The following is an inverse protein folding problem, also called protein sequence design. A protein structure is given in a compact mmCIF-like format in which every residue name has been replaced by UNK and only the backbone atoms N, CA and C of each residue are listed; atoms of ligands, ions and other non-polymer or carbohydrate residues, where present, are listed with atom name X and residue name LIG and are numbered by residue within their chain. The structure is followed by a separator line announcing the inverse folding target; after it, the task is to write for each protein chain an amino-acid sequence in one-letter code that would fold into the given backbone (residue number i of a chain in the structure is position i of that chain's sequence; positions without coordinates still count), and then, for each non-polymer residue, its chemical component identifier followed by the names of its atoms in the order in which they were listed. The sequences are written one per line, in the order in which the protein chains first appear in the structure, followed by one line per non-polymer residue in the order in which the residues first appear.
data_IF_125904437156
#
_entry.id   IF_125904437156
#
_cell.length_a   1.000
_cell.length_b   1.000
_cell.length_c   1.000
_cell.angle_alpha   90.00
_cell.angle_beta   90.00
_cell.angle_gamma   90.00
#
_symmetry.space_group_name_H-M   'P 1'
#
loop_
_entity.id
_entity.type
_entity.pdbx_description
1 polymer ?
#
# COMPACT_ATOMS: atom_id res chain seq x y z
N UNK A 1 -10.73 10.26 -14.89
CA UNK A 1 -11.62 9.90 -14.09
C UNK A 1 -12.66 8.89 -13.88
N UNK A 2 -12.33 7.90 -14.31
CA UNK A 2 -12.96 6.54 -13.78
C UNK A 2 -11.85 5.83 -12.72
N UNK A 3 -10.65 6.53 -12.71
CA UNK A 3 -9.64 5.45 -12.21
C UNK A 3 -9.34 6.07 -10.74
N UNK A 4 -9.86 6.88 -10.11
CA UNK A 4 -9.98 7.13 -8.92
C UNK A 4 -10.91 6.48 -7.71
N UNK A 5 -12.21 6.07 -8.59
CA UNK A 5 -12.87 5.54 -7.95
C UNK A 5 -12.89 3.96 -7.66
N UNK A 6 -12.42 3.73 -9.37
CA UNK A 6 -11.70 2.26 -9.40
C UNK A 6 -10.59 1.58 -7.96
N UNK A 7 -9.68 2.63 -7.66
CA UNK A 7 -8.78 2.74 -6.53
C UNK A 7 -9.41 2.13 -5.03
N UNK A 8 -9.91 3.44 -5.06
CA UNK A 8 -11.04 3.73 -3.95
C UNK A 8 -11.51 2.35 -3.47
N UNK A 9 -12.71 1.99 -4.50
CA UNK A 9 -12.70 0.77 -3.92
C UNK A 9 -12.25 -0.41 -3.66
N UNK A 10 -11.17 -0.95 -4.66
CA UNK A 10 -10.09 -1.88 -4.16
C UNK A 10 -9.74 -1.81 -2.63
N UNK A 11 -9.18 -0.50 -2.66
CA UNK A 11 -8.90 -0.27 -1.23
C UNK A 11 -9.74 -0.53 -0.16
N UNK A 12 -11.11 -0.29 -0.52
CA UNK A 12 -12.06 -1.02 1.09
C UNK A 12 -12.40 -2.13 0.83
N UNK A 13 -12.30 -2.82 -0.43
CA UNK A 13 -12.39 -4.38 -0.49
C UNK A 13 -11.08 -4.79 -0.09
N UNK A 14 -9.78 -4.04 -0.05
CA UNK A 14 -8.62 -4.63 0.81
C UNK A 14 -9.21 -5.04 2.35
N UNK A 15 -9.38 -3.27 2.76
CA UNK A 15 -9.91 -3.47 4.13
C UNK A 15 -10.72 -4.45 4.85
N UNK A 16 -11.58 -4.26 4.08
CA UNK A 16 -12.87 -5.77 4.39
C UNK A 16 -12.22 -7.35 4.66
N UNK A 17 -11.36 -7.29 3.35
CA UNK A 17 -11.03 -9.09 3.71
C UNK A 17 -9.80 -9.17 5.06
N UNK A 18 -9.19 -7.91 5.33
CA UNK A 18 -8.65 -8.11 6.62
C UNK A 18 -9.50 -7.96 7.61
N UNK A 19 -10.75 -7.24 7.80
CA UNK A 19 -11.48 -6.73 8.47
C UNK A 19 -11.92 -8.36 9.29
N UNK A 20 -12.42 -9.03 8.07
CA UNK A 20 -13.17 -10.22 7.97
C UNK A 20 -11.89 -11.41 8.96
N UNK A 21 -10.52 -11.15 8.40
CA UNK A 21 -9.71 -12.29 8.78
C UNK A 21 -9.69 -12.16 10.46
N UNK A 22 -9.43 -10.86 11.21
CA UNK A 22 -9.53 -10.20 12.45
C UNK A 22 -11.10 -10.14 13.20
N UNK A 23 -12.08 -10.54 12.76
CA UNK A 23 -13.37 -10.50 13.17
C UNK A 23 -13.91 -9.29 13.81
N UNK A 24 -13.43 -7.77 12.95
CA UNK A 24 -14.18 -6.81 13.62
C UNK A 24 -14.95 -6.32 12.07
N UNK A 25 -15.98 -5.57 12.89
CA UNK A 25 -16.71 -4.67 11.97
C UNK A 25 -16.13 -3.57 11.83
N UNK A 26 -15.97 -3.70 10.32
CA UNK A 26 -15.71 -2.19 9.54
C UNK A 26 -17.02 -1.56 9.22
N UNK A 27 -17.20 -0.15 9.32
CA UNK A 27 -18.09 0.45 8.36
C UNK A 27 -17.38 0.99 7.26
N UNK A 28 -17.97 1.22 5.97
CA UNK A 28 -17.45 1.22 4.41
C UNK A 28 -17.37 2.94 4.61
N UNK A 29 -18.45 3.12 5.08
CA UNK A 29 -19.13 4.68 4.78
C UNK A 29 -17.77 5.34 5.58
N UNK A 30 -16.72 5.21 6.73
CA UNK A 30 -16.12 5.57 7.60
C UNK A 30 -14.63 5.68 6.97
N UNK A 31 -14.20 4.53 6.55
CA UNK A 31 -13.12 3.88 5.44
C UNK A 31 -12.90 4.67 4.37
N UNK A 32 -14.23 4.93 3.56
CA UNK A 32 -14.51 5.71 2.59
C UNK A 32 -13.61 7.14 2.77
N UNK A 33 -15.09 7.82 3.29
CA UNK A 33 -14.07 8.94 3.89
C UNK A 33 -12.60 9.29 4.89
N UNK A 34 -12.48 8.49 5.50
CA UNK A 34 -10.71 8.59 5.61
C UNK A 34 -10.09 8.52 4.65
N UNK A 35 -10.12 7.63 3.71
CA UNK A 35 -9.43 7.46 2.56
C UNK A 35 -9.31 8.90 1.75
N UNK A 36 -10.21 9.30 1.82
CA UNK A 36 -10.59 10.59 1.04
C UNK A 36 -9.97 11.86 1.47
N UNK A 37 -9.99 12.24 3.13
CA UNK A 37 -9.66 13.29 3.82
C UNK A 37 -7.87 12.86 3.47
N UNK A 38 -7.28 11.63 3.67
CA UNK A 38 -5.57 11.36 4.04
C UNK A 38 -5.32 11.79 2.27
N UNK A 39 -6.65 11.40 1.00
CA UNK A 39 -6.14 11.70 -0.35
C UNK A 39 -5.78 13.39 -0.08
N UNK A 40 -6.92 13.54 0.09
CA UNK A 40 -6.84 15.71 0.23
C UNK A 40 -5.92 16.11 1.07
N UNK A 41 -5.38 15.74 2.20
CA UNK A 41 -4.07 15.69 3.06
C UNK A 41 -2.80 15.49 2.31
N UNK A 42 -2.88 14.54 1.22
CA UNK A 42 -1.49 14.43 0.46
C UNK A 42 -1.42 15.18 -0.56
N UNK A 43 -2.48 15.93 -1.43
CA UNK A 43 -2.49 16.93 -2.23
C UNK A 43 -2.16 18.01 -1.66
N UNK A 44 -1.78 18.79 -0.93
CA UNK A 44 -1.14 19.85 -0.55
C UNK A 44 -0.04 19.52 -0.61
N UNK A 45 0.63 18.35 -0.33
CA UNK A 45 1.90 17.81 -0.41
C UNK A 45 2.31 17.64 -1.51
N UNK A 46 1.74 17.71 -2.81
CA UNK A 46 1.92 17.13 -4.15
C UNK A 46 2.45 15.66 -4.30
N UNK A 47 1.33 15.25 -3.22
CA UNK A 47 1.68 13.48 -3.07
C UNK A 47 0.61 12.94 -4.30
N UNK A 48 1.38 11.22 -4.61
CA UNK A 48 0.13 10.67 -5.81
C UNK A 48 -1.22 10.08 -4.59
N UNK A 49 -2.33 9.73 -5.29
CA UNK A 49 -3.02 9.14 -4.68
C UNK A 49 -2.66 7.69 -3.71
N UNK A 50 -3.09 7.96 -2.75
CA UNK A 50 -2.34 6.80 -1.61
C UNK A 50 -3.92 5.87 -2.05
N UNK A 51 -3.16 4.40 -2.36
CA UNK A 51 -4.73 3.32 -2.61
C UNK A 51 -4.10 1.96 -1.16
N UNK A 52 -5.37 1.07 -1.73
CA UNK A 52 -4.53 0.27 -0.77
C UNK A 52 -4.18 -1.12 -1.17
N UNK A 53 -3.08 -1.42 -0.35
CA UNK A 53 -1.94 -2.49 -0.74
C UNK A 53 -2.00 -3.44 -0.08
N UNK A 54 -2.58 -4.53 -0.59
CA UNK A 54 -2.32 -5.90 -0.44
C UNK A 54 -0.93 -6.10 -0.12
N UNK A 55 0.12 -6.47 -0.52
CA UNK A 55 1.10 -6.77 -0.59
C UNK A 55 1.59 -6.30 0.93
N UNK A 56 1.70 -5.17 1.76
CA UNK A 56 1.97 -4.15 2.38
C UNK A 56 1.34 -4.61 3.80
N UNK A 57 0.09 -4.74 3.77
CA UNK A 57 -0.97 -5.30 4.63
C UNK A 57 -0.72 -6.40 5.05
N UNK A 58 -0.78 -7.55 3.93
CA UNK A 58 -0.13 -8.69 4.46
C UNK A 58 1.05 -9.70 5.18
N UNK A 59 2.23 -8.19 4.36
CA UNK A 59 3.50 -8.19 5.77
C UNK A 59 3.26 -8.14 6.83
N UNK A 60 2.46 -6.48 6.90
CA UNK A 60 2.68 -6.28 8.28
C UNK A 60 1.56 -7.45 9.09
N UNK A 61 0.67 -7.57 8.68
CA UNK A 61 -0.19 -8.85 9.33
C UNK A 61 0.71 -9.92 9.75
N UNK A 62 1.10 -10.28 8.55
CA UNK A 62 2.32 -11.74 8.97
C UNK A 62 3.56 -11.60 10.16
N UNK A 63 3.91 -10.33 10.32
CA UNK A 63 4.98 -9.39 11.00
C UNK A 63 4.52 -9.28 12.37
N UNK A 64 2.85 -9.87 12.61
CA UNK A 64 2.31 -9.95 14.50
C UNK A 64 2.01 -7.81 14.31
N UNK A 65 2.63 -7.24 13.63
CA UNK A 65 2.14 -6.01 14.26
C UNK A 65 0.68 -5.46 14.21
N UNK A 66 0.68 -4.86 15.21
CA UNK A 66 -1.06 -4.35 15.59
C UNK A 66 -1.33 -3.23 15.67
N UNK A 67 -0.30 -2.24 15.91
CA UNK A 67 -0.27 -0.70 15.66
C UNK A 67 0.33 0.09 14.86
N UNK A 68 -0.33 1.29 14.39
CA UNK A 68 -0.35 2.36 13.75
C UNK A 68 1.12 2.63 13.69
N UNK A 69 2.32 2.06 14.65
CA UNK A 69 3.41 2.71 14.99
C UNK A 69 4.62 1.95 13.87
N UNK A 70 4.30 0.87 13.21
CA UNK A 70 4.92 0.17 12.40
C UNK A 70 4.92 1.19 10.60
N UNK A 71 4.07 1.58 10.67
CA UNK A 71 3.63 2.05 9.30
C UNK A 71 4.51 3.39 9.26
N UNK A 72 4.50 4.04 10.49
CA UNK A 72 5.37 5.46 10.51
C UNK A 72 6.99 5.17 10.37
N UNK A 73 7.57 3.86 11.00
CA UNK A 73 8.75 3.26 10.96
C UNK A 73 8.71 2.79 9.59
N UNK A 74 8.15 2.31 8.93
CA UNK A 74 8.20 2.66 7.27
C UNK A 74 8.12 3.61 6.73
N UNK A 75 7.35 4.41 6.82
CA UNK A 75 7.99 5.96 6.67
C UNK A 75 9.34 6.77 6.66
N UNK A 76 9.32 7.24 7.58
CA UNK A 76 10.90 7.37 8.08
C UNK A 76 12.01 6.24 7.31
N UNK A 77 11.58 5.39 7.16
CA UNK A 77 13.07 3.84 6.98
C UNK A 77 12.95 4.72 5.36
N UNK A 78 11.65 4.69 4.62
CA UNK A 78 12.26 4.96 3.16
C UNK A 78 12.08 6.72 3.05
N UNK A 79 11.92 7.08 3.65
CA UNK A 79 12.44 8.93 3.58
C UNK A 79 14.26 8.83 3.90
N UNK A 80 14.91 8.50 5.04
CA UNK A 80 16.12 7.96 5.52
C UNK A 80 16.63 7.45 3.68
N UNK A 81 16.64 5.96 3.55
CA UNK A 81 16.79 5.50 2.48
C UNK A 81 17.04 6.29 1.33
N UNK A 82 15.49 7.14 0.71
CA UNK A 82 15.70 8.08 -0.77
C UNK A 82 16.99 9.20 -0.53
N UNK A 83 17.37 9.42 1.06
CA UNK A 83 18.00 10.72 1.64
C UNK A 83 19.51 10.30 1.15
N UNK A 84 19.85 9.36 1.47
CA UNK A 84 21.38 8.28 1.93
C UNK A 84 21.47 7.51 0.17
N UNK A 85 20.78 7.06 -0.69
CA UNK A 85 20.85 5.91 -1.74
C UNK A 85 20.29 6.41 -2.75
N UNK A 86 19.77 7.51 -3.32
CA UNK A 86 19.61 8.04 -4.58
C UNK A 86 20.78 8.16 -5.42
N UNK A 87 21.93 8.52 -4.73
CA UNK A 87 23.00 8.58 -6.00
C UNK A 87 23.82 7.36 -6.45
N UNK A 88 23.86 5.78 -5.90
CA UNK A 88 24.43 5.26 -6.06
C UNK A 88 24.12 4.06 -6.69
N UNK A 89 22.51 3.64 -6.28
CA UNK A 89 21.92 2.34 -7.06
C UNK A 89 20.87 3.03 -8.33
N UNK A 90 20.89 3.76 -9.21
CA UNK A 90 20.09 4.29 -10.19
C UNK A 90 19.78 3.68 -11.68
N UNK A 91 21.18 2.48 -11.85
CA UNK A 91 21.51 1.50 -12.82
C UNK A 91 20.50 0.29 -12.61
N UNK A 92 21.12 -0.14 -11.28
CA UNK A 92 20.59 -1.40 -10.63
C UNK A 92 19.20 -1.34 -10.66
N UNK A 93 18.81 -0.47 -9.38
CA UNK A 93 17.12 -0.33 -9.25
C UNK A 93 16.07 -0.80 -10.54
N UNK A 94 16.55 -0.07 -11.88
CA UNK A 94 15.40 -0.25 -12.97
C UNK A 94 15.53 -2.15 -13.40
N UNK A 95 16.23 -2.46 -12.90
CA UNK A 95 16.52 -4.14 -13.57
C UNK A 95 15.42 -4.62 -12.28
N UNK A 96 15.80 -4.57 -11.30
CA UNK A 96 15.29 -5.06 -9.65
C UNK A 96 13.72 -4.79 -9.58
N UNK A 97 13.03 -3.87 -10.00
CA UNK A 97 11.97 -3.01 -10.33
C UNK A 97 10.95 -3.97 -11.36
N UNK A 98 11.60 -4.25 -12.47
CA UNK A 98 11.18 -4.81 -13.17
C UNK A 98 10.44 -6.61 -13.13
N UNK A 99 11.79 -7.27 -11.93
CA UNK A 99 12.31 -8.50 -11.75
C UNK A 99 10.86 -9.10 -10.74
N UNK A 100 10.79 -7.38 -9.82
CA UNK A 100 9.82 -7.35 -8.70
C UNK A 100 8.27 -7.69 -9.64
N UNK A 101 7.95 -6.94 -10.25
CA UNK A 101 7.04 -6.76 -10.99
C UNK A 101 6.55 -7.84 -11.52
N UNK A 102 7.60 -8.73 -12.80
CA UNK A 102 7.02 -9.98 -13.29
C UNK A 102 7.07 -11.28 -12.24
N UNK A 103 7.69 -11.47 -10.98
CA UNK A 103 7.45 -12.32 -10.06
C UNK A 103 5.98 -11.91 -9.39
N UNK A 104 5.49 -11.15 -9.07
CA UNK A 104 4.15 -10.57 -8.69
C UNK A 104 3.25 -10.95 -9.42
N UNK A 105 3.46 -10.41 -10.92
CA UNK A 105 2.21 -10.87 -11.77
C UNK A 105 2.37 -12.27 -12.23
N UNK A 106 3.45 -13.16 -11.92
CA UNK A 106 3.77 -14.58 -12.29
C UNK A 106 3.07 -15.28 -11.24
N UNK A 107 2.92 -14.64 -9.81
CA UNK A 107 2.28 -15.36 -8.88
C UNK A 107 0.90 -15.18 -8.75
N UNK A 108 0.35 -14.14 -9.23
CA UNK A 108 -1.01 -14.15 -8.77
C UNK A 108 -1.95 -14.70 -10.20
N UNK A 109 -1.22 -15.57 -11.32
CA UNK A 109 -1.46 -16.25 -12.38
C UNK A 109 -1.51 -17.51 -11.76
N UNK A 110 -0.66 -17.66 -10.81
CA UNK A 110 -0.91 -19.35 -10.07
C UNK A 110 -1.81 -19.19 -8.68
N UNK A 111 -2.27 -18.08 -8.30
CA UNK A 111 -3.24 -18.39 -7.31
C UNK A 111 -4.75 -18.45 -7.92
N UNK A 112 -4.88 -18.02 -9.31
CA UNK A 112 -6.05 -17.71 -9.69
C UNK A 112 -6.78 -18.87 -10.32
N UNK A 113 -5.98 -19.85 -10.68
CA UNK A 113 -6.18 -21.46 -10.85
C UNK A 113 -5.92 -21.98 -9.78
#
# INVERSE_FOLDING_TARGET
MYNGYISLQEAVAVGRSFATVKGYNMDRNKEMIAMEVMNIAGSITSCYVATGSFSRTAVNFFAGCQTAVSNVVMAITVLLMLQFLTGLLYYTLVAILSLIILYICACARTCVC
#
